data_IF_576111734345
#
_entry.id   IF_576111734345
#
_cell.length_a   1.000
_cell.length_b   1.000
_cell.length_c   1.000
_cell.angle_alpha   90.00
_cell.angle_beta   90.00
_cell.angle_gamma   90.00
#
_symmetry.space_group_name_H-M   'P 1'
#
loop_
_entity.id
_entity.type
_entity.pdbx_description
1 polymer ?
#
# COMPACT_ATOMS: atom_id res chain seq x y z
N UNK A 1 -11.03 23.72 -9.08
CA UNK A 1 -9.88 24.37 -8.39
C UNK A 1 -9.81 22.87 -7.95
N UNK A 2 -8.40 22.31 -8.22
CA UNK A 2 -7.82 20.96 -8.02
C UNK A 2 -6.98 21.24 -6.35
N UNK A 3 -7.12 22.33 -5.83
CA UNK A 3 -5.96 22.04 -4.59
C UNK A 3 -6.70 22.00 -3.27
N UNK A 4 -8.27 21.73 -3.34
CA UNK A 4 -8.70 20.97 -2.07
C UNK A 4 -8.01 19.71 -1.86
N UNK A 5 -8.20 19.02 -2.64
CA UNK A 5 -7.70 17.26 -2.51
C UNK A 5 -6.44 17.10 -1.91
N UNK A 6 -5.64 17.90 -2.64
CA UNK A 6 -4.12 17.53 -1.83
C UNK A 6 -4.16 18.27 -0.68
N UNK A 7 -5.05 19.23 -0.15
CA UNK A 7 -5.12 20.53 1.56
C UNK A 7 -5.70 19.05 2.21
N UNK A 8 -6.55 18.13 1.39
CA UNK A 8 -7.34 17.33 2.19
C UNK A 8 -6.63 16.05 2.93
N UNK A 9 -5.68 15.67 1.71
CA UNK A 9 -4.81 14.74 2.07
C UNK A 9 -3.89 14.30 2.87
N UNK A 10 -3.25 16.05 2.83
CA UNK A 10 -1.82 16.30 3.75
C UNK A 10 -2.87 16.64 5.08
N UNK A 11 -3.30 16.90 5.67
CA UNK A 11 -4.73 16.80 6.66
C UNK A 11 -4.57 15.37 7.55
N UNK A 12 -5.13 14.10 6.57
CA UNK A 12 -5.56 12.92 6.53
C UNK A 12 -4.24 11.82 7.59
N UNK A 13 -2.56 12.52 6.64
CA UNK A 13 -1.63 11.85 7.00
C UNK A 13 -0.46 12.31 7.99
N UNK A 14 -1.23 13.73 8.61
CA UNK A 14 -0.60 14.18 9.46
C UNK A 14 -1.07 13.87 11.35
N UNK A 15 -2.57 14.09 10.85
CA UNK A 15 -3.38 13.18 12.29
C UNK A 15 -3.67 11.52 12.05
N UNK A 16 -2.13 10.95 11.66
CA UNK A 16 -2.23 9.28 12.10
C UNK A 16 -1.05 9.27 12.88
N UNK A 17 -1.09 9.24 14.38
CA UNK A 17 -0.62 8.30 14.64
C UNK A 17 -0.86 7.02 15.04
N UNK A 18 -0.09 5.82 14.38
CA UNK A 18 -0.40 4.69 14.64
C UNK A 18 0.12 3.85 13.37
N UNK A 19 -0.40 2.53 13.08
CA UNK A 19 0.26 1.63 11.93
C UNK A 19 -0.51 2.53 11.06
N UNK A 20 0.29 2.58 9.83
CA UNK A 20 -0.14 2.73 8.91
C UNK A 20 -0.12 2.07 7.30
N UNK A 21 -1.35 2.16 6.65
CA UNK A 21 -1.04 0.95 5.31
C UNK A 21 -1.09 2.15 4.33
N UNK A 22 0.19 2.02 4.15
CA UNK A 22 0.23 2.97 2.40
C UNK A 22 -0.28 1.78 1.52
N UNK A 23 -1.09 2.48 0.22
CA UNK A 23 -2.07 1.52 -0.59
C UNK A 23 -1.37 2.99 -1.51
N UNK A 24 -0.52 2.77 -3.07
CA UNK A 24 -0.60 3.22 -4.19
C UNK A 24 -0.98 2.48 -5.34
N UNK A 25 -1.26 3.43 -6.29
CA UNK A 25 -0.99 2.55 -7.56
C UNK A 25 -0.22 3.06 -8.35
N UNK A 26 1.03 2.84 -8.44
CA UNK A 26 1.90 2.50 -9.47
C UNK A 26 3.27 1.88 -9.65
N UNK A 27 3.99 1.91 -10.85
CA UNK A 27 4.81 1.07 -11.26
C UNK A 27 5.61 0.16 -10.11
N UNK A 28 6.20 0.86 -9.20
CA UNK A 28 7.20 1.03 -8.51
C UNK A 28 6.87 1.19 -7.18
N UNK A 29 5.54 1.50 -6.56
CA UNK A 29 4.87 1.34 -5.54
C UNK A 29 5.42 0.49 -3.89
N UNK A 30 5.82 -0.60 -4.51
CA UNK A 30 6.22 -1.19 -3.64
C UNK A 30 7.89 -1.26 -3.00
N UNK A 31 8.27 -0.78 -4.46
CA UNK A 31 9.80 -0.66 -4.19
C UNK A 31 10.05 0.94 -3.28
N UNK A 32 9.27 1.62 -2.78
CA UNK A 32 8.97 2.73 -2.85
C UNK A 32 8.44 2.91 -0.93
N UNK A 33 8.02 1.61 -0.52
CA UNK A 33 8.04 1.68 0.80
C UNK A 33 6.21 1.23 0.81
N UNK A 34 5.56 1.32 0.13
CA UNK A 34 4.17 0.94 -0.13
C UNK A 34 3.89 -0.68 0.40
N UNK A 35 2.75 -0.55 1.26
CA UNK A 35 2.54 -1.88 1.70
C UNK A 35 1.42 -3.08 0.77
N UNK A 36 0.47 -2.00 -0.24
CA UNK A 36 0.03 -2.36 -0.84
C UNK A 36 0.29 -1.87 -2.29
N UNK A 37 0.36 -2.09 -3.51
CA UNK A 37 -0.17 -1.63 -4.74
C UNK A 37 -0.49 -2.04 -5.79
N UNK A 38 -2.09 -1.26 -5.87
CA UNK A 38 -2.81 -1.44 -7.12
C UNK A 38 -2.07 -1.47 -8.35
N UNK A 39 -2.87 -2.88 -9.35
CA UNK A 39 -2.55 -2.59 -10.43
C UNK A 39 -3.69 -3.14 -11.81
N UNK A 40 -3.56 -2.73 -12.43
CA UNK A 40 -4.50 -3.32 -13.39
C UNK A 40 -4.02 -4.76 -14.08
N UNK A 41 -4.53 -5.80 -14.31
CA UNK A 41 -3.92 -7.18 -15.11
C UNK A 41 -5.52 -7.51 -15.54
N UNK A 42 -5.76 -7.52 -16.68
CA UNK A 42 -6.37 -8.36 -17.58
C UNK A 42 -7.47 -7.31 -17.12
N UNK A 43 -7.71 -6.46 -17.08
CA UNK A 43 -8.57 -5.27 -17.26
C UNK A 43 -9.74 -5.27 -15.49
N UNK A 44 -8.61 -5.55 -14.66
CA UNK A 44 -9.37 -5.96 -13.38
C UNK A 44 -7.87 -5.23 -12.26
N UNK A 45 -8.49 -4.54 -11.74
CA UNK A 45 -7.64 -4.22 -10.36
C UNK A 45 -7.67 -5.31 -9.55
N UNK A 46 -6.17 -5.55 -9.34
CA UNK A 46 -5.35 -6.53 -8.95
C UNK A 46 -4.38 -5.98 -7.80
N UNK A 47 -3.92 -6.12 -7.18
CA UNK A 47 -3.14 -5.63 -6.27
C UNK A 47 -1.78 -6.73 -5.56
N UNK A 48 -0.55 -5.81 -5.30
CA UNK A 48 0.91 -6.47 -4.79
C UNK A 48 0.96 -5.92 -3.19
N UNK A 49 1.51 -6.81 -2.81
CA UNK A 49 1.69 -6.57 -1.43
C UNK A 49 3.11 -7.07 -1.13
N UNK A 50 3.54 -5.62 0.05
CA UNK A 50 5.36 -6.36 0.43
C UNK A 50 5.14 -6.24 2.26
N UNK A 51 5.50 -7.26 2.44
CA UNK A 51 5.02 -7.89 4.09
C UNK A 51 6.37 -7.22 4.76
N UNK A 52 7.90 -6.52 4.29
CA UNK A 52 8.95 -5.76 4.71
C UNK A 52 8.14 -4.71 4.93
N UNK A 53 7.44 -4.04 3.74
CA UNK A 53 7.04 -2.63 4.27
C UNK A 53 5.71 -2.70 5.09
N UNK A 54 4.59 -3.47 5.29
CA UNK A 54 4.17 -3.47 6.42
C UNK A 54 4.11 -3.71 7.70
N UNK A 55 5.70 -4.76 7.95
CA UNK A 55 6.14 -4.71 9.07
C UNK A 55 6.91 -3.50 9.46
N UNK A 56 7.24 -2.86 8.92
CA UNK A 56 8.41 -1.65 9.04
C UNK A 56 7.01 -0.38 9.39
N UNK A 57 5.65 -0.28 8.75
CA UNK A 57 4.56 0.46 9.09
C UNK A 57 4.04 -0.15 10.50
N UNK A 58 4.31 -0.65 11.16
CA UNK A 58 3.67 -1.85 12.37
C UNK A 58 2.29 -2.27 11.71
N UNK A 59 1.93 -2.86 10.52
CA UNK A 59 0.75 -3.35 10.18
C UNK A 59 1.05 -4.82 9.90
N UNK A 60 0.27 -5.40 10.41
CA UNK A 60 -0.21 -7.14 10.35
C UNK A 60 -1.35 -7.21 9.42
N UNK A 61 -1.03 -8.41 8.41
CA UNK A 61 -1.83 -8.34 7.58
C UNK A 61 -2.12 -9.60 7.02
N UNK A 62 -3.81 -9.78 7.19
CA UNK A 62 -4.45 -11.41 7.70
C UNK A 62 -3.98 -12.31 6.17
N UNK A 63 -3.63 -13.41 6.56
CA UNK A 63 -2.97 -14.40 5.87
C UNK A 63 -4.41 -14.86 5.00
N UNK A 64 -5.36 -14.45 4.90
CA UNK A 64 -7.04 -14.31 3.54
C UNK A 64 -6.38 -13.28 3.12
N UNK A 65 -6.05 -12.35 3.39
CA UNK A 65 -5.59 -10.85 2.31
C UNK A 65 -4.65 -11.35 1.51
N UNK A 66 -3.82 -12.16 1.78
CA UNK A 66 -2.14 -12.55 0.67
C UNK A 66 -2.79 -13.20 0.25
N UNK A 67 -4.07 -14.13 0.29
CA UNK A 67 -4.12 -15.39 -1.00
C UNK A 67 -4.84 -14.71 -1.87
N UNK A 68 -5.49 -13.62 -1.92
CA UNK A 68 -6.20 -13.13 -2.64
C UNK A 68 -4.98 -11.58 -3.71
N UNK A 69 -3.70 -11.99 -2.86
CA UNK A 69 -2.62 -10.65 -3.45
C UNK A 69 -2.56 -11.51 -5.12
N UNK A 70 -2.41 -10.55 -5.66
CA UNK A 70 -1.72 -11.20 -7.18
C UNK A 70 -0.30 -11.38 -6.72
N UNK A 71 0.92 -10.57 -5.94
CA UNK A 71 1.91 -11.02 -5.63
C UNK A 71 2.26 -10.82 -4.42
N UNK A 72 3.21 -11.48 -3.79
CA UNK A 72 3.37 -11.30 -2.66
C UNK A 72 4.94 -10.72 -2.70
N UNK A 73 5.84 -10.18 -1.61
CA UNK A 73 7.10 -9.90 -1.64
C UNK A 73 7.47 -9.70 -0.16
N UNK A 74 8.48 -10.44 0.27
CA UNK A 74 8.81 -10.56 1.01
C UNK A 74 10.61 -9.94 0.96
N UNK A 75 10.96 -9.27 1.78
CA UNK A 75 12.57 -9.34 1.64
C UNK A 75 13.50 -9.88 1.23
N UNK A 76 14.24 -9.63 0.59
CA UNK A 76 15.32 -10.72 0.65
C UNK A 76 16.51 -10.16 1.88
N UNK A 77 16.50 -11.35 2.97
CA UNK A 77 17.73 -11.52 3.88
C UNK A 77 19.13 -11.55 2.42
#
# INVERSE_FOLDING_TARGET
MAGNDSARTGRILRAAPGALLPVTECDLGLQQGSVINFRIVDERVRFDVSLDSAEKNNVKLSSRLLTVANRVVKGNS
#
